data_IF_100382946707
#
_entry.id   IF_100382946707
#
_cell.length_a   1.000
_cell.length_b   1.000
_cell.length_c   1.000
_cell.angle_alpha   90.00
_cell.angle_beta   90.00
_cell.angle_gamma   90.00
#
_symmetry.space_group_name_H-M   'P 1'
#
loop_
_entity.id
_entity.type
_entity.pdbx_description
1 polymer ?
#
# COMPACT_ATOMS: atom_id res chain seq x y z
N UNK A 1 10.11 -2.56 0.78
CA UNK A 1 10.63 -3.86 -0.33
C UNK A 1 11.08 -3.31 -1.67
N UNK A 2 9.86 -3.22 -2.50
CA UNK A 2 9.89 -3.27 -4.49
C UNK A 2 10.92 -2.05 -4.42
N UNK A 3 10.85 -0.76 -3.92
CA UNK A 3 11.43 0.49 -3.41
C UNK A 3 12.71 0.47 -3.46
N UNK A 4 13.35 -0.48 -2.85
CA UNK A 4 14.80 -1.06 -2.64
C UNK A 4 15.09 -1.66 -3.67
N UNK A 5 14.46 -2.51 -4.34
CA UNK A 5 14.68 -3.01 -5.66
C UNK A 5 14.90 -2.36 -7.12
N UNK A 6 14.48 -1.20 -7.32
CA UNK A 6 14.16 -0.32 -8.06
C UNK A 6 15.65 0.78 -8.00
N UNK A 7 15.88 1.17 -6.57
CA UNK A 7 16.94 1.47 -6.66
C UNK A 7 18.11 0.66 -6.78
N UNK A 8 18.44 -0.48 -6.84
CA UNK A 8 19.39 -1.59 -6.93
C UNK A 8 19.46 -1.71 -8.61
N UNK A 9 18.17 -1.56 -9.38
CA UNK A 9 17.74 -1.89 -10.65
C UNK A 9 18.32 -0.72 -11.40
N UNK A 10 17.98 0.50 -10.76
CA UNK A 10 18.59 1.85 -11.36
C UNK A 10 20.07 1.89 -11.18
N UNK A 11 20.79 1.66 -10.41
CA UNK A 11 22.45 1.18 -10.07
C UNK A 11 22.72 0.41 -11.53
N UNK A 12 22.02 -0.67 -11.30
CA UNK A 12 22.53 -1.33 -12.76
C UNK A 12 22.24 -0.72 -14.11
N UNK A 13 20.92 0.34 -14.25
CA UNK A 13 20.43 1.05 -14.86
C UNK A 13 21.80 2.09 -15.59
N UNK A 14 22.77 2.67 -14.47
CA UNK A 14 23.71 3.19 -14.81
C UNK A 14 24.93 2.86 -15.08
N UNK A 15 24.81 0.80 -15.18
CA UNK A 15 26.39 0.33 -15.25
C UNK A 15 26.10 -0.31 -16.54
N UNK A 16 24.76 -0.83 -17.35
CA UNK A 16 24.47 -1.16 -18.33
C UNK A 16 23.22 -0.69 -19.51
N UNK A 17 23.01 0.72 -19.19
CA UNK A 17 21.89 1.76 -19.57
C UNK A 17 20.58 1.34 -19.19
N UNK A 18 20.07 2.10 -19.25
CA UNK A 18 18.23 1.92 -18.41
C UNK A 18 17.54 1.23 -19.93
N UNK A 19 17.55 1.67 -21.22
CA UNK A 19 17.08 0.87 -22.20
C UNK A 19 17.88 -0.49 -22.34
N UNK A 20 19.11 -0.68 -21.85
CA UNK A 20 19.33 -2.17 -22.06
C UNK A 20 19.10 -3.13 -20.92
N UNK A 21 18.59 -2.73 -20.00
CA UNK A 21 17.79 -3.27 -18.65
C UNK A 21 16.16 -3.72 -19.53
N UNK A 22 15.65 -2.63 -19.84
CA UNK A 22 14.44 -2.49 -20.28
C UNK A 22 14.53 -3.33 -21.53
N UNK A 23 15.27 -3.30 -22.36
CA UNK A 23 15.13 -4.84 -23.67
C UNK A 23 15.72 -6.18 -22.91
N UNK A 24 16.51 -6.26 -22.37
CA UNK A 24 16.57 -7.36 -21.28
C UNK A 24 15.76 -8.20 -20.97
N UNK A 25 14.72 -7.22 -19.62
CA UNK A 25 13.75 -7.34 -19.57
C UNK A 25 12.77 -8.43 -20.57
N UNK A 26 12.75 -7.25 -21.63
CA UNK A 26 11.96 -8.17 -23.07
C UNK A 26 12.19 -9.39 -23.24
N UNK A 27 13.61 -9.40 -24.06
CA UNK A 27 13.84 -10.38 -24.44
C UNK A 27 14.78 -11.51 -23.80
N UNK A 28 14.94 -11.29 -22.13
CA UNK A 28 14.87 -12.66 -21.55
C UNK A 28 14.78 -12.62 -20.21
N UNK A 29 13.48 -12.41 -20.22
CA UNK A 29 12.47 -12.34 -19.27
C UNK A 29 12.98 -13.28 -17.81
N UNK A 30 13.12 -14.55 -17.86
CA UNK A 30 13.58 -15.26 -17.29
C UNK A 30 14.96 -15.44 -16.56
N UNK A 31 15.89 -15.00 -17.48
CA UNK A 31 17.18 -13.92 -16.19
C UNK A 31 16.84 -12.98 -16.31
N UNK A 32 15.96 -12.13 -16.37
CA UNK A 32 15.67 -10.83 -15.66
C UNK A 32 15.10 -11.59 -14.13
N UNK A 33 14.24 -12.25 -14.42
CA UNK A 33 13.45 -12.97 -13.46
C UNK A 33 14.63 -13.24 -11.92
N UNK A 34 15.87 -13.58 -12.76
CA UNK A 34 16.86 -14.40 -11.66
C UNK A 34 17.23 -13.59 -11.17
N UNK A 35 17.67 -12.74 -11.69
CA UNK A 35 18.39 -10.94 -11.48
C UNK A 35 17.42 -10.41 -10.34
N UNK A 36 16.08 -10.39 -10.56
CA UNK A 36 15.20 -9.90 -9.42
C UNK A 36 15.48 -11.02 -8.57
N UNK A 37 15.72 -12.04 -8.41
CA UNK A 37 15.54 -12.79 -7.15
C UNK A 37 17.16 -12.93 -6.63
N UNK A 38 18.36 -12.69 -7.21
CA UNK A 38 19.31 -11.76 -6.81
C UNK A 38 19.50 -10.91 -5.99
N UNK A 39 18.64 -9.70 -6.48
CA UNK A 39 18.68 -8.81 -6.00
C UNK A 39 18.20 -9.27 -4.31
N UNK A 40 16.51 -9.48 -4.24
CA UNK A 40 15.99 -10.01 -3.19
C UNK A 40 17.16 -10.78 -2.14
N UNK A 41 17.26 -11.37 -2.76
CA UNK A 41 18.16 -12.50 -1.92
C UNK A 41 19.56 -11.63 -0.97
N UNK A 42 20.36 -11.41 -2.21
CA UNK A 42 21.41 -10.42 -1.29
C UNK A 42 21.10 -9.17 -0.58
N UNK A 43 19.76 -8.70 -0.97
CA UNK A 43 19.15 -7.54 -0.12
C UNK A 43 18.65 -7.82 1.26
N UNK A 44 18.03 -9.01 1.77
CA UNK A 44 18.15 -9.65 2.53
C UNK A 44 19.05 -10.52 3.64
N UNK A 45 20.49 -10.24 3.16
CA UNK A 45 21.68 -11.05 3.58
C UNK A 45 22.13 -9.42 4.27
N UNK A 46 22.26 -8.22 3.86
CA UNK A 46 22.72 -6.98 4.17
C UNK A 46 22.13 -6.77 5.51
N UNK A 47 23.55 -6.62 6.65
CA UNK A 47 22.80 -6.07 8.07
C UNK A 47 23.97 -4.66 8.44
N UNK A 48 22.99 -4.36 9.25
CA UNK A 48 23.48 -2.60 9.87
C UNK A 48 24.53 -2.69 10.69
N UNK A 49 25.72 -3.65 10.18
CA UNK A 49 26.74 -3.64 11.32
C UNK A 49 28.02 -3.21 9.94
N UNK A 50 29.33 -2.82 10.52
CA UNK A 50 30.59 -1.99 10.48
C UNK A 50 31.09 -3.01 9.84
N UNK A 51 30.85 -4.11 9.16
CA UNK A 51 31.28 -5.22 8.14
C UNK A 51 31.50 -4.13 7.29
N UNK A 52 33.48 -4.62 6.77
CA UNK A 52 33.45 -3.52 5.07
C UNK A 52 32.84 -4.63 4.30
N UNK A 53 32.16 -5.89 4.02
CA UNK A 53 32.30 -6.88 3.27
C UNK A 53 31.47 -5.52 2.03
N UNK A 54 31.87 -6.42 1.25
CA UNK A 54 31.07 -5.01 -0.83
C UNK A 54 29.94 -6.17 -0.61
N UNK A 55 28.43 -5.22 -0.86
CA UNK A 55 27.24 -6.61 -1.31
C UNK A 55 28.00 -6.78 -2.63
N UNK A 56 27.33 -7.94 -2.91
CA UNK A 56 27.59 -8.66 -4.39
C UNK A 56 26.29 -8.90 -4.77
N UNK A 57 26.41 -8.57 -5.98
CA UNK A 57 25.47 -9.01 -7.34
C UNK A 57 25.69 -10.00 -8.07
N UNK A 58 25.00 -11.33 -8.30
CA UNK A 58 25.32 -12.20 -9.13
C UNK A 58 24.06 -11.71 -10.56
N UNK A 59 25.19 -11.51 -11.64
CA UNK A 59 24.41 -11.07 -12.63
C UNK A 59 24.58 -12.11 -13.74
N UNK A 60 23.18 -12.36 -14.54
CA UNK A 60 22.88 -13.25 -15.36
C UNK A 60 24.25 -12.52 -16.77
N UNK A 61 24.36 -13.49 -17.16
CA UNK A 61 25.69 -13.63 -18.26
C UNK A 61 24.56 -13.44 -20.20
N UNK A 62 23.78 -13.13 -19.75
CA UNK A 62 23.10 -12.65 -20.93
C UNK A 62 22.99 -11.57 -20.90
N UNK A 63 22.53 -10.33 -19.62
CA UNK A 63 22.80 -9.23 -19.73
C UNK A 63 24.22 -8.65 -20.18
N UNK A 64 25.61 -9.61 -19.48
CA UNK A 64 27.18 -8.93 -19.80
C UNK A 64 27.03 -9.02 -21.26
N UNK A 65 26.45 -9.95 -21.97
CA UNK A 65 26.55 -10.53 -23.10
C UNK A 65 25.74 -9.51 -23.78
N UNK A 66 25.03 -8.61 -23.77
CA UNK A 66 24.05 -7.26 -24.28
C UNK A 66 25.03 -6.62 -24.23
N UNK A 67 25.45 -6.23 -22.98
CA UNK A 67 25.91 -4.73 -22.55
C UNK A 67 27.45 -4.97 -23.26
N UNK A 68 28.22 -6.42 -23.68
CA UNK A 68 29.32 -6.31 -24.89
C UNK A 68 28.81 -6.01 -26.20
N UNK A 69 28.05 -6.74 -26.75
CA UNK A 69 27.51 -6.16 -28.09
C UNK A 69 26.96 -4.53 -28.65
N UNK A 70 26.48 -4.07 -27.21
CA UNK A 70 26.26 -2.57 -27.37
C UNK A 70 26.99 -1.56 -27.37
N UNK A 71 27.98 -2.35 -26.92
CA UNK A 71 29.72 -1.49 -26.43
C UNK A 71 30.52 -1.58 -27.84
N UNK A 72 30.86 -0.76 -28.95
CA UNK A 72 31.68 -0.25 -29.23
C UNK A 72 33.29 -0.62 -29.02
N UNK A 73 33.47 0.05 -27.94
CA UNK A 73 34.72 0.51 -27.18
C UNK A 73 34.73 -0.72 -25.89
N UNK A 74 35.66 -1.61 -25.70
CA UNK A 74 36.05 -2.92 -24.75
C UNK A 74 36.21 -2.45 -23.32
N UNK A 75 37.24 -0.99 -23.54
CA UNK A 75 37.58 -0.18 -22.71
C UNK A 75 36.85 0.36 -21.33
N UNK A 76 36.11 -0.99 -20.75
CA UNK A 76 35.08 0.07 -19.43
C UNK A 76 35.97 -0.66 -18.44
N UNK A 77 35.82 0.58 -17.62
CA UNK A 77 36.57 0.61 -16.03
C UNK A 77 36.53 -0.25 -15.37
N UNK A 78 37.34 -1.33 -14.54
CA UNK A 78 36.64 -1.93 -13.83
C UNK A 78 36.33 -2.09 -12.42
N UNK A 79 35.97 -0.07 -11.92
CA UNK A 79 35.48 0.52 -10.91
C UNK A 79 34.90 1.75 -11.56
N UNK A 80 33.72 1.64 -10.59
CA UNK A 80 32.95 3.08 -11.55
C UNK A 80 32.76 4.17 -10.00
N UNK A 81 32.81 4.66 -9.83
CA UNK A 81 32.42 6.16 -9.08
C UNK A 81 31.36 6.69 -9.51
N UNK A 82 30.63 6.57 -8.47
CA UNK A 82 29.27 7.58 -8.51
C UNK A 82 29.40 8.08 -7.66
N UNK A 83 28.62 9.67 -7.39
CA UNK A 83 28.50 10.77 -6.79
C UNK A 83 27.26 11.04 -6.69
N UNK A 84 26.25 10.63 -4.96
CA UNK A 84 24.57 10.59 -4.53
C UNK A 84 25.25 11.54 -3.60
N UNK A 85 23.92 12.33 -3.46
CA UNK A 85 23.82 13.41 -1.78
C UNK A 85 24.82 13.84 -1.51
N UNK A 86 25.76 13.97 -2.22
CA UNK A 86 27.75 14.57 -1.69
C UNK A 86 28.22 13.74 -1.20
N UNK A 87 27.80 12.41 -1.98
CA UNK A 87 28.61 11.35 -1.10
C UNK A 87 29.30 10.56 -1.89
N UNK A 88 30.84 10.04 -2.63
CA UNK A 88 31.02 9.06 -3.66
C UNK A 88 31.11 7.81 -3.05
N UNK A 89 30.65 6.93 -3.83
CA UNK A 89 30.66 5.89 -3.82
C UNK A 89 31.60 4.74 -4.86
N UNK A 90 31.72 3.65 -4.75
CA UNK A 90 32.37 2.55 -5.32
C UNK A 90 31.48 1.61 -5.76
N UNK A 91 31.68 1.11 -7.43
CA UNK A 91 31.07 -0.15 -7.78
C UNK A 91 32.38 -0.82 -8.11
N UNK A 92 32.57 -1.95 -8.51
CA UNK A 92 33.48 -2.64 -8.93
C UNK A 92 32.76 -3.64 -9.69
N UNK A 93 33.12 -4.13 -11.30
CA UNK A 93 33.00 -4.98 -11.72
C UNK A 93 33.92 -6.29 -11.71
N UNK A 94 33.01 -7.30 -11.77
CA UNK A 94 34.09 -8.33 -11.31
C UNK A 94 33.21 -9.93 -12.34
N UNK A 95 34.02 -10.71 -13.27
CA UNK A 95 33.31 -11.54 -14.25
C UNK A 95 32.12 -12.02 -14.24
N UNK A 96 31.23 -12.01 -13.17
CA UNK A 96 30.03 -12.26 -13.35
C UNK A 96 29.19 -11.70 -12.35
N UNK A 97 29.65 -11.13 -11.40
CA UNK A 97 29.11 -9.80 -10.55
C UNK A 97 29.46 -8.65 -10.38
N UNK A 98 28.40 -8.06 -9.73
CA UNK A 98 28.68 -6.50 -9.54
C UNK A 98 28.93 -6.46 -7.67
N UNK A 99 30.40 -5.83 -7.63
CA UNK A 99 30.04 -5.20 -5.88
C UNK A 99 29.65 -4.38 -5.83
N UNK A 100 29.12 -3.51 -5.09
CA UNK A 100 28.32 -2.43 -4.73
C UNK A 100 29.31 -1.78 -3.29
N UNK A 101 29.88 -0.57 -3.35
CA UNK A 101 30.17 -0.46 -1.68
C UNK A 101 29.12 -0.65 -0.45
N UNK A 102 29.24 -1.27 0.34
CA UNK A 102 28.08 -1.37 1.94
C UNK A 102 27.47 0.36 1.69
N UNK A 103 28.33 1.27 1.62
CA UNK A 103 27.47 2.43 2.05
C UNK A 103 26.57 2.55 1.22
N UNK A 104 26.82 2.58 -0.03
CA UNK A 104 26.21 2.30 -1.44
C UNK A 104 25.07 1.69 -1.23
N UNK A 105 25.26 0.07 -0.81
CA UNK A 105 23.57 -0.75 -0.72
C UNK A 105 22.78 -0.21 0.35
N UNK A 106 23.42 0.43 1.60
CA UNK A 106 22.99 1.00 2.75
C UNK A 106 21.81 2.12 1.93
N UNK A 107 22.44 3.40 0.81
CA UNK A 107 21.48 3.89 0.77
C UNK A 107 20.54 3.85 0.05
N UNK A 108 20.71 2.38 -0.58
CA UNK A 108 19.13 2.44 -1.07
C UNK A 108 18.02 1.66 -0.38
N UNK A 109 18.08 2.39 0.68
CA UNK A 109 17.33 1.37 2.07
C UNK A 109 16.48 3.12 2.30
N UNK A 110 17.88 4.24 2.72
CA UNK A 110 17.29 5.55 3.30
C UNK A 110 16.16 5.86 3.12
N UNK A 111 15.55 6.53 1.85
CA UNK A 111 14.56 6.84 1.36
C UNK A 111 13.40 5.27 2.41
N UNK A 112 13.38 4.53 1.60
CA UNK A 112 11.98 3.77 1.95
C UNK A 112 12.10 3.25 3.68
N UNK A 113 13.00 3.48 4.25
CA UNK A 113 12.93 3.26 5.54
C UNK A 113 12.81 4.55 6.23
N UNK A 114 13.15 5.72 6.21
CA UNK A 114 12.60 7.57 6.57
C UNK A 114 10.89 7.24 6.32
N UNK A 115 10.36 7.17 5.20
CA UNK A 115 8.80 6.80 5.18
C UNK A 115 8.14 6.07 6.14
N UNK A 116 8.54 4.79 5.84
CA UNK A 116 8.04 4.15 6.97
C UNK A 116 8.12 4.42 8.81
N UNK A 117 9.44 5.00 9.26
CA UNK A 117 9.55 5.50 10.30
C UNK A 117 8.76 6.68 10.77
N UNK A 118 8.88 7.98 9.54
CA UNK A 118 7.42 8.73 10.15
C UNK A 118 6.24 8.21 9.87
N UNK A 119 5.82 7.18 9.06
CA UNK A 119 4.02 6.63 9.08
C UNK A 119 4.15 5.97 10.84
N UNK A 120 5.17 5.66 11.02
CA UNK A 120 4.90 4.84 12.26
C UNK A 120 5.07 6.00 13.58
N UNK A 121 5.96 6.77 13.52
CA UNK A 121 6.04 8.35 14.03
C UNK A 121 4.31 8.88 14.43
N UNK A 122 3.72 8.82 12.77
CA UNK A 122 2.11 9.43 12.89
C UNK A 122 1.11 8.88 13.76
N UNK A 123 1.66 7.45 13.88
CA UNK A 123 0.69 6.36 14.03
C UNK A 123 0.68 6.27 15.33
N UNK A 124 1.62 6.15 16.13
CA UNK A 124 2.48 5.83 17.67
C UNK A 124 1.82 7.17 18.22
N UNK A 125 1.98 8.72 17.78
CA UNK A 125 1.67 9.95 18.61
C UNK A 125 -0.14 10.16 18.22
N UNK A 126 -0.63 9.45 17.36
CA UNK A 126 -1.63 9.38 17.21
C UNK A 126 -3.04 9.00 18.76
N UNK A 127 -4.09 9.69 19.31
CA UNK A 127 -4.24 9.32 20.81
C UNK A 127 -5.01 7.59 20.68
N UNK A 128 -5.14 6.99 19.58
CA UNK A 128 -5.44 5.17 19.29
C UNK A 128 -3.65 5.07 19.83
N UNK A 129 -2.51 5.40 19.55
CA UNK A 129 -1.36 5.16 19.41
C UNK A 129 -0.75 5.23 20.83
N UNK A 130 -1.28 6.04 21.72
CA UNK A 130 -1.16 6.08 23.23
C UNK A 130 -0.41 4.29 24.19
N UNK A 131 0.54 4.31 24.62
CA UNK A 131 0.20 2.79 25.08
C UNK A 131 0.33 1.75 24.36
N UNK A 132 0.90 1.90 22.98
CA UNK A 132 1.35 0.57 22.25
C UNK A 132 2.77 0.09 22.77
N UNK A 133 2.91 -0.79 23.28
CA UNK A 133 3.98 -1.29 23.83
C UNK A 133 4.94 -2.68 22.91
N UNK A 134 4.36 -3.13 21.57
CA UNK A 134 4.67 -3.98 20.63
C UNK A 134 4.18 -3.42 19.48
N UNK A 135 5.19 -3.74 18.43
CA UNK A 135 5.20 -3.61 16.78
C UNK A 135 5.78 -5.04 16.77
N UNK A 136 4.53 -5.41 15.56
CA UNK A 136 5.04 -7.05 14.88
C UNK A 136 5.36 -6.78 13.56
N UNK A 137 6.32 -6.70 13.04
CA UNK A 137 6.78 -6.48 12.13
C UNK A 137 6.46 -7.78 10.75
N UNK A 138 5.45 -7.92 10.41
CA UNK A 138 5.34 -8.97 9.13
C UNK A 138 5.49 -8.67 7.75
N UNK A 139 5.66 -9.70 6.76
CA UNK A 139 5.53 -9.75 5.42
C UNK A 139 7.33 -9.66 4.98
N UNK A 140 7.68 -9.88 4.23
CA UNK A 140 8.70 -10.43 3.68
C UNK A 140 10.41 -9.27 3.66
N UNK A 141 9.27 -7.85 3.85
CA UNK A 141 10.36 -6.93 3.77
C UNK A 141 10.99 -6.66 5.84
N UNK A 142 9.88 -7.68 6.02
CA UNK A 142 10.24 -7.63 7.74
C UNK A 142 11.27 -8.71 8.65
N UNK A 143 12.02 -9.24 7.07
CA UNK A 143 13.10 -10.19 7.02
C UNK A 143 14.82 -9.23 7.17
N UNK A 144 14.40 -7.69 6.54
CA UNK A 144 15.81 -7.44 6.61
C UNK A 144 15.65 -6.55 7.88
N UNK A 145 17.28 -6.67 8.15
CA UNK A 145 17.73 -6.32 9.32
C UNK A 145 18.14 -5.09 9.24
N UNK A 146 18.62 -4.28 8.14
CA UNK A 146 18.41 -3.17 8.35
C UNK A 146 17.07 -2.38 8.81
N UNK A 147 15.72 -2.60 8.27
CA UNK A 147 15.12 -2.12 8.55
C UNK A 147 14.15 -2.45 9.77
N UNK A 148 14.65 -3.90 10.47
CA UNK A 148 14.33 -4.19 11.96
C UNK A 148 15.08 -2.95 12.99
N UNK A 149 16.32 -3.14 12.55
CA UNK A 149 17.38 -2.63 13.42
C UNK A 149 16.47 -1.01 13.30
N UNK A 150 17.20 -0.59 12.17
CA UNK A 150 15.97 1.23 12.08
C UNK A 150 14.92 1.62 12.77
N UNK A 151 14.16 0.22 13.16
CA UNK A 151 12.84 0.30 13.68
C UNK A 151 12.97 0.24 15.01
N UNK A 152 13.79 -0.53 15.62
CA UNK A 152 14.05 -0.54 17.04
C UNK A 152 14.82 0.61 17.18
N UNK A 153 16.36 1.15 16.71
CA UNK A 153 16.70 3.17 17.05
C UNK A 153 15.74 3.58 17.46
N UNK A 154 14.52 3.78 16.60
CA UNK A 154 13.69 4.64 16.26
C UNK A 154 12.78 4.86 17.36
N UNK A 155 12.26 3.26 17.83
CA UNK A 155 11.25 3.47 19.08
C UNK A 155 11.94 2.49 20.07
N UNK A 156 12.99 2.92 20.81
CA UNK A 156 13.71 2.02 21.88
C UNK A 156 12.42 1.70 23.16
N UNK A 157 11.57 2.63 22.77
CA UNK A 157 10.59 2.19 23.97
C UNK A 157 9.32 1.23 23.98
N UNK A 158 9.87 0.84 22.72
CA UNK A 158 8.78 -0.49 22.04
C UNK A 158 9.32 -1.16 21.78
N UNK A 159 8.67 -2.82 22.04
CA UNK A 159 9.10 -3.34 21.68
C UNK A 159 8.60 -4.04 20.51
N UNK A 160 9.84 -4.60 19.38
CA UNK A 160 9.95 -4.55 18.60
C UNK A 160 10.00 -6.12 17.78
N UNK A 161 9.23 -6.84 17.43
CA UNK A 161 9.29 -8.31 16.59
C UNK A 161 9.00 -8.76 15.77
N UNK A 162 9.85 -9.72 15.18
CA UNK A 162 9.07 -9.97 14.00
C UNK A 162 8.93 -11.67 14.14
N UNK A 163 7.51 -12.21 13.38
CA UNK A 163 7.43 -13.37 13.98
C UNK A 163 8.54 -14.40 13.65
N UNK A 164 8.78 -15.11 14.33
CA UNK A 164 10.03 -15.81 13.96
C UNK A 164 9.36 -17.28 14.37
N UNK A 165 8.99 -17.91 13.63
CA UNK A 165 8.57 -19.62 13.59
C UNK A 165 9.58 -20.59 13.36
N UNK A 166 10.35 -19.87 12.35
CA UNK A 166 12.12 -20.17 11.99
C UNK A 166 12.45 -18.91 11.45
N UNK A 167 13.87 -19.21 11.66
CA UNK A 167 15.47 -17.38 11.04
C UNK A 167 14.51 -17.20 9.96
N UNK A 168 14.17 -16.23 9.72
CA UNK A 168 13.64 -15.69 8.18
C UNK A 168 12.07 -15.44 7.85
N UNK A 169 11.42 -16.15 8.09
CA UNK A 169 9.78 -16.28 8.03
C UNK A 169 9.32 -15.51 8.00
N UNK A 170 9.37 -14.30 8.62
CA UNK A 170 8.58 -12.78 8.44
C UNK A 170 7.75 -12.78 7.00
N UNK A 171 7.73 -13.37 6.16
CA UNK A 171 7.51 -13.60 4.82
C UNK A 171 6.03 -14.30 4.89
N UNK A 172 5.97 -15.17 5.50
CA UNK A 172 5.15 -16.71 5.98
C UNK A 172 4.05 -15.46 6.84
N UNK A 173 4.23 -15.03 7.64
CA UNK A 173 3.22 -14.14 9.23
C UNK A 173 1.61 -14.25 8.43
N UNK A 174 2.03 -13.46 7.16
CA UNK A 174 0.18 -13.14 6.34
C UNK A 174 0.13 -14.27 5.91
N UNK A 175 0.55 -15.70 4.95
CA UNK A 175 -0.20 -16.37 4.89
C UNK A 175 -0.59 -17.37 5.80
N UNK A 176 -0.42 -17.71 7.15
CA UNK A 176 -0.34 -18.57 8.24
C UNK A 176 -1.49 -17.88 8.89
N UNK A 177 -1.48 -16.12 8.94
CA UNK A 177 -2.50 -16.28 9.52
C UNK A 177 -4.03 -15.80 9.03
N UNK A 178 -4.00 -16.01 7.61
CA UNK A 178 -4.81 -16.31 6.74
C UNK A 178 -5.72 -17.53 6.56
N UNK A 179 -4.35 -18.78 6.56
CA UNK A 179 -4.88 -19.80 7.14
C UNK A 179 -5.33 -20.39 7.99
N UNK A 180 -5.16 -19.77 9.11
CA UNK A 180 -5.43 -20.15 10.53
C UNK A 180 -7.08 -19.19 11.00
N UNK A 181 -7.23 -18.58 9.91
CA UNK A 181 -8.69 -17.46 9.74
C UNK A 181 -9.54 -18.25 9.09
N UNK A 182 -9.05 -19.14 8.30
CA UNK A 182 -9.56 -19.75 7.19
C UNK A 182 -10.51 -20.85 7.72
N UNK A 183 -9.34 -21.53 8.65
CA UNK A 183 -10.23 -22.82 9.53
C UNK A 183 -11.18 -22.38 10.57
N UNK A 184 -11.89 -21.38 10.25
CA UNK A 184 -12.89 -20.35 10.99
C UNK A 184 -12.54 -20.75 12.65
N UNK A 185 -11.36 -19.39 12.80
CA UNK A 185 -10.60 -18.94 14.30
C UNK A 185 -11.78 -17.48 14.43
N UNK A 186 -12.77 -17.44 14.80
CA UNK A 186 -13.40 -16.26 15.31
C UNK A 186 -12.68 -15.21 15.71
N UNK A 187 -10.95 -15.32 14.85
CA UNK A 187 -10.18 -14.54 16.19
C UNK A 187 -10.57 -12.57 15.86
N UNK A 188 -10.66 -11.88 14.92
CA UNK A 188 -11.25 -10.81 14.18
C UNK A 188 -12.11 -10.13 15.02
N UNK A 189 -12.92 -9.69 15.95
CA UNK A 189 -13.47 -9.07 16.42
C UNK A 189 -14.05 -7.74 15.60
N UNK A 190 -13.04 -7.14 15.22
CA UNK A 190 -13.43 -5.60 14.19
C UNK A 190 -12.66 -5.00 13.50
N UNK A 191 -13.29 -5.19 12.50
CA UNK A 191 -12.26 -4.28 11.31
C UNK A 191 -12.69 -2.67 10.83
N UNK A 192 -11.50 -2.10 10.92
CA UNK A 192 -12.08 -0.82 10.17
C UNK A 192 -12.10 -0.53 9.13
N UNK A 193 -13.26 0.14 8.97
CA UNK A 193 -13.90 0.48 7.29
C UNK A 193 -12.80 1.23 6.94
N UNK A 194 -12.28 1.46 5.31
CA UNK A 194 -11.29 2.03 4.74
C UNK A 194 -12.11 3.49 4.05
N UNK A 195 -13.35 3.44 4.10
CA UNK A 195 -13.88 4.60 2.77
C UNK A 195 -15.04 5.10 3.95
N UNK A 196 -15.90 6.28 3.19
CA UNK A 196 -17.14 5.91 3.84
C UNK A 196 -17.76 5.99 2.54
N UNK A 197 -19.32 4.77 3.55
CA UNK A 197 -19.81 4.36 2.33
C UNK A 197 -21.34 4.65 2.64
N UNK A 198 -22.67 5.10 1.76
CA UNK A 198 -23.74 5.61 1.92
C UNK A 198 -24.68 5.59 0.45
N UNK A 199 -26.12 6.18 0.60
CA UNK A 199 -26.42 6.22 -0.52
C UNK A 199 -26.56 7.90 -1.14
N UNK A 200 -27.04 7.57 -2.30
CA UNK A 200 -27.65 9.47 -3.24
C UNK A 200 -29.30 9.42 -2.33
N UNK A 201 -29.32 10.26 -2.08
CA UNK A 201 -30.73 10.50 -1.65
C UNK A 201 -30.94 11.98 -2.00
N UNK A 202 -32.34 12.53 -1.56
CA UNK A 202 -32.89 13.79 -1.86
C UNK A 202 -33.49 14.42 -0.14
N UNK A 203 -33.32 15.30 -0.02
CA UNK A 203 -33.64 15.89 1.51
C UNK A 203 -34.31 17.05 1.52
N UNK A 204 -35.06 17.30 2.24
CA UNK A 204 -35.49 19.22 2.11
C UNK A 204 -34.49 19.97 2.82
N UNK A 205 -34.56 21.69 2.08
CA UNK A 205 -33.25 21.70 2.31
C UNK A 205 -32.92 22.33 3.40
N UNK A 206 -31.73 22.25 4.14
CA UNK A 206 -31.23 22.68 5.20
C UNK A 206 -29.87 23.29 5.23
N UNK A 207 -29.73 25.02 5.24
CA UNK A 207 -29.32 25.77 5.19
C UNK A 207 -27.67 25.60 5.60
N UNK A 208 -27.62 25.08 7.01
CA UNK A 208 -26.94 24.01 8.21
C UNK A 208 -25.65 23.56 6.98
N UNK A 209 -26.81 22.82 6.97
CA UNK A 209 -26.21 21.31 5.95
C UNK A 209 -25.79 21.47 4.58
N UNK A 210 -26.11 22.00 3.77
CA UNK A 210 -26.42 22.40 2.28
C UNK A 210 -26.04 23.60 2.01
N UNK A 211 -25.20 24.27 2.92
CA UNK A 211 -24.47 25.88 2.59
C UNK A 211 -25.37 26.58 1.51
N UNK A 212 -23.90 26.89 0.29
CA UNK A 212 -24.61 27.60 -0.96
C UNK A 212 -25.24 26.41 -2.07
N UNK A 213 -25.83 25.61 -1.85
CA UNK A 213 -26.24 24.09 -2.58
C UNK A 213 -27.65 24.82 -2.76
N UNK A 214 -27.74 25.24 -4.34
CA UNK A 214 -28.83 26.26 -4.25
C UNK A 214 -29.67 25.05 -4.64
N UNK A 215 -31.10 25.39 -3.84
CA UNK A 215 -32.52 24.41 -3.79
C UNK A 215 -33.06 23.96 -5.21
N UNK A 216 -34.12 22.95 -5.33
CA UNK A 216 -35.00 22.62 -6.17
C UNK A 216 -35.93 22.72 -5.51
N UNK A 217 -37.05 23.66 -6.14
CA UNK A 217 -38.69 23.30 -5.58
C UNK A 217 -38.88 22.11 -6.58
N UNK A 218 -39.73 21.62 -5.55
CA UNK A 218 -40.44 20.20 -5.91
C UNK A 218 -41.89 19.93 -5.22
N UNK A 219 -42.57 20.00 -5.85
CA UNK A 219 -44.13 19.86 -5.16
C UNK A 219 -44.70 21.14 -3.99
N UNK A 220 -43.81 22.72 -4.58
CA UNK A 220 -43.66 23.36 -3.32
C UNK A 220 -43.22 23.50 -2.32
N UNK A 221 -41.87 22.68 -2.19
CA UNK A 221 -40.94 22.38 -1.02
C UNK A 221 -39.82 22.77 -1.50
N UNK A 222 -38.73 23.21 -0.98
CA UNK A 222 -37.22 23.56 -1.51
C UNK A 222 -36.36 22.33 -0.70
N UNK A 223 -36.06 21.46 -1.89
CA UNK A 223 -35.49 19.81 -1.55
C UNK A 223 -33.94 19.94 -2.41
N UNK A 224 -32.83 19.26 -1.75
CA UNK A 224 -31.99 19.15 -2.05
C UNK A 224 -31.47 17.84 -3.00
N UNK A 225 -30.45 17.76 -3.91
CA UNK A 225 -30.68 16.69 -4.13
C UNK A 225 -29.02 16.24 -4.24
N UNK A 226 -28.68 14.72 -4.70
CA UNK A 226 -27.26 14.28 -4.62
C UNK A 226 -26.77 14.40 -2.98
N UNK A 227 -27.75 14.20 -1.96
CA UNK A 227 -27.51 14.03 -0.21
C UNK A 227 -26.74 13.11 -0.31
N UNK A 228 -25.43 12.82 0.04
CA UNK A 228 -24.32 11.93 0.60
C UNK A 228 -25.09 11.65 2.17
N UNK A 229 -25.95 10.56 2.27
CA UNK A 229 -26.51 9.43 3.24
C UNK A 229 -24.99 8.84 3.49
N UNK A 230 -24.79 9.12 4.74
CA UNK A 230 -23.87 8.05 5.21
C UNK A 230 -24.24 7.03 5.91
N UNK A 231 -23.79 5.48 5.73
CA UNK A 231 -24.28 4.49 6.41
C UNK A 231 -23.16 3.90 7.93
N UNK A 232 -21.86 3.72 6.72
CA UNK A 232 -20.59 3.48 7.78
C UNK A 232 -19.75 5.14 6.97
N UNK A 233 -18.73 5.15 8.39
CA UNK A 233 -18.00 6.34 8.08
C UNK A 233 -16.89 5.27 8.03
N UNK A 234 -15.62 6.49 7.02
CA UNK A 234 -14.02 5.59 7.06
C UNK A 234 -13.53 5.99 8.67
N UNK A 235 -12.47 4.24 9.07
CA UNK A 235 -12.15 3.98 10.51
C UNK A 235 -13.25 3.50 11.00
N UNK A 236 -14.55 3.64 11.11
CA UNK A 236 -15.65 3.01 11.69
C UNK A 236 -14.88 1.35 12.06
N UNK A 237 -15.37 0.86 13.42
CA UNK A 237 -15.25 -0.46 13.64
C UNK A 237 -16.26 -1.02 13.38
N UNK A 238 -16.11 -2.40 12.21
CA UNK A 238 -16.80 -2.76 12.03
C UNK A 238 -17.01 -4.34 12.43
N UNK A 239 -18.19 -5.24 13.07
CA UNK A 239 -18.25 -6.60 13.61
C UNK A 239 -18.35 -7.22 12.35
N UNK A 240 -17.97 -8.26 12.28
CA UNK A 240 -18.00 -9.42 11.33
C UNK A 240 -19.53 -9.65 11.28
N UNK A 241 -20.26 -9.78 10.33
CA UNK A 241 -21.90 -9.84 10.17
C UNK A 241 -23.17 -9.16 10.68
N UNK A 242 -22.22 -8.07 10.93
CA UNK A 242 -22.85 -6.78 11.31
C UNK A 242 -24.20 -6.20 10.38
N UNK A 243 -25.31 -6.15 10.75
CA UNK A 243 -26.62 -5.88 9.62
C UNK A 243 -27.01 -4.84 10.25
N UNK A 244 -26.86 -3.26 9.06
CA UNK A 244 -27.34 -1.71 9.44
C UNK A 244 -28.60 -2.00 8.56
N UNK A 245 -29.24 -1.57 9.60
CA UNK A 245 -30.88 -1.08 8.95
C UNK A 245 -30.94 0.61 8.41
N UNK A 246 -31.16 1.32 7.07
CA UNK A 246 -31.67 2.71 7.05
C UNK A 246 -33.09 2.04 6.31
N UNK A 247 -34.15 3.52 6.71
CA UNK A 247 -34.89 3.93 6.11
C UNK A 247 -34.79 4.81 5.41
N UNK A 248 -35.37 4.93 3.74
CA UNK A 248 -35.06 5.83 2.66
C UNK A 248 -37.06 6.20 2.16
N UNK A 249 -36.85 7.28 2.27
CA UNK A 249 -38.19 7.98 1.80
C UNK A 249 -37.81 7.52 0.34
N UNK A 250 -39.45 7.01 -0.40
CA UNK A 250 -39.83 6.80 -1.92
C UNK A 250 -40.35 7.76 -2.08
N UNK A 251 -40.18 8.36 -3.33
CA UNK A 251 -40.95 9.53 -4.14
C UNK A 251 -41.80 8.42 -4.91
N UNK A 252 -43.27 9.15 -5.23
CA UNK A 252 -43.78 8.03 -5.94
C UNK A 252 -43.91 8.10 -7.76
N UNK A 253 -42.89 8.98 -8.14
CA UNK A 253 -42.03 8.55 -9.25
C UNK A 253 -40.60 7.61 -9.32
N UNK A 254 -40.24 7.15 -8.16
CA UNK A 254 -39.24 6.78 -8.00
C UNK A 254 -38.85 5.75 -8.92
N UNK A 255 -37.52 5.27 -9.56
CA UNK A 255 -37.19 4.55 -10.33
C UNK A 255 -37.03 3.27 -10.20
N UNK A 256 -36.89 2.88 -8.83
CA UNK A 256 -36.58 1.45 -8.39
C UNK A 256 -35.23 1.46 -7.86
N UNK A 257 -34.57 3.09 -8.13
CA UNK A 257 -32.79 2.35 -8.21
C UNK A 257 -31.98 3.70 -6.73
N UNK A 258 -31.56 2.60 -6.33
CA UNK A 258 -30.92 3.37 -4.90
C UNK A 258 -29.18 3.55 -5.45
N UNK A 259 -29.01 4.39 -5.60
CA UNK A 259 -27.11 4.51 -5.68
C UNK A 259 -26.57 4.45 -5.16
N UNK A 260 -25.73 3.79 -4.95
CA UNK A 260 -24.31 3.71 -3.91
C UNK A 260 -23.66 4.07 -3.99
N UNK A 261 -22.68 4.99 -3.14
CA UNK A 261 -21.55 5.69 -3.27
C UNK A 261 -20.27 5.56 -1.74
N UNK A 262 -19.36 5.38 -2.54
CA UNK A 262 -17.98 5.35 -1.46
C UNK A 262 -17.46 6.93 -1.50
N UNK A 263 -16.37 7.34 -0.27
CA UNK A 263 -15.97 8.42 -0.16
C UNK A 263 -14.77 8.29 0.66
N UNK A 264 -13.91 8.99 0.12
CA UNK A 264 -12.41 9.16 0.90
C UNK A 264 -12.38 10.06 2.40
N UNK A 265 -13.46 10.67 2.28
CA UNK A 265 -14.01 12.05 3.37
C UNK A 265 -14.33 11.42 4.57
N UNK A 266 -14.20 11.74 5.93
CA UNK A 266 -15.37 10.86 7.09
C UNK A 266 -16.69 11.59 6.87
N UNK A 267 -17.01 12.40 6.33
CA UNK A 267 -17.72 13.40 6.59
C UNK A 267 -18.13 13.85 4.88
N UNK A 268 -18.40 13.02 4.01
CA UNK A 268 -18.99 13.55 2.66
C UNK A 268 -20.74 14.16 3.15
N UNK A 269 -20.72 15.38 2.46
CA UNK A 269 -21.94 16.07 2.40
C UNK A 269 -22.72 15.68 0.97
N UNK A 270 -22.38 15.82 -0.16
CA UNK A 270 -22.68 15.43 -1.42
C UNK A 270 -22.54 14.27 -1.93
N UNK A 271 -22.83 13.82 -3.16
CA UNK A 271 -22.35 12.31 -3.82
C UNK A 271 -21.50 12.84 -5.15
N UNK A 272 -21.91 14.20 -5.27
CA UNK A 272 -20.71 15.15 -6.70
C UNK A 272 -19.82 15.68 -6.06
N UNK A 273 -18.86 15.49 -4.90
CA UNK A 273 -17.54 15.79 -4.08
C UNK A 273 -16.63 14.97 -5.05
N UNK A 274 -15.30 15.52 -5.63
CA UNK A 274 -14.44 15.26 -5.73
C UNK A 274 -13.95 13.47 -5.12
N UNK A 275 -14.06 13.66 -3.70
CA UNK A 275 -13.76 12.37 -2.77
C UNK A 275 -14.42 11.34 -2.97
N UNK A 276 -15.95 11.51 -3.46
CA UNK A 276 -17.11 10.59 -3.75
C UNK A 276 -17.05 9.87 -5.25
N UNK A 277 -17.28 8.78 -5.07
CA UNK A 277 -17.88 8.28 -6.62
C UNK A 277 -18.74 7.10 -6.27
N UNK A 278 -19.72 6.82 -7.43
CA UNK A 278 -20.60 6.20 -7.33
C UNK A 278 -20.27 4.54 -7.31
N UNK A 279 -20.21 3.31 -6.47
CA UNK A 279 -19.63 2.23 -6.33
C UNK A 279 -20.71 1.02 -6.88
N UNK A 280 -21.50 1.45 -6.59
CA UNK A 280 -22.80 0.38 -7.25
C UNK A 280 -24.47 1.24 -7.30
N UNK A 281 -25.23 0.33 -7.32
CA UNK A 281 -26.78 0.68 -7.40
C UNK A 281 -27.50 -1.17 -6.79
N UNK A 282 -28.32 -0.49 -5.80
CA UNK A 282 -29.43 -1.65 -6.06
C UNK A 282 -30.59 -1.01 -6.40
N UNK A 283 -31.15 -2.24 -7.59
CA UNK A 283 -32.87 -2.43 -7.64
C UNK A 283 -33.79 -2.73 -6.80
N UNK A 284 -34.95 -2.10 -6.33
CA UNK A 284 -35.93 -2.47 -5.78
C UNK A 284 -37.20 -2.47 -6.75
N UNK A 285 -37.92 -4.02 -6.92
CA UNK A 285 -38.62 -4.32 -8.12
C UNK A 285 -40.27 -3.46 -7.42
N UNK A 286 -41.00 -3.02 -8.25
CA UNK A 286 -42.51 -2.34 -7.94
C UNK A 286 -43.22 -3.96 -7.64
N UNK A 287 -44.53 -4.12 -7.18
CA UNK A 287 -44.79 -2.53 -5.97
C UNK A 287 -43.85 -2.02 -4.77
N UNK A 288 -43.26 -1.27 -4.18
CA UNK A 288 -42.59 -0.79 -3.55
C UNK A 288 -43.30 -0.74 -1.95
N UNK A 289 -42.77 -2.06 -0.76
CA UNK A 289 -43.16 -1.89 0.42
C UNK A 289 -43.91 -0.02 1.02
N UNK A 290 -44.37 -0.44 1.83
CA UNK A 290 -45.38 0.60 2.17
C UNK A 290 -44.19 0.91 3.72
N UNK A 291 -43.38 0.30 4.26
CA UNK A 291 -42.24 0.16 4.78
C UNK A 291 -41.45 -0.67 4.13
N UNK A 292 -40.28 -0.81 3.51
CA UNK A 292 -39.22 -1.45 3.08
C UNK A 292 -38.10 -0.58 4.12
N UNK A 293 -37.80 -2.10 5.03
CA UNK A 293 -36.03 -1.65 5.63
C UNK A 293 -34.99 -1.87 4.78
N UNK A 294 -34.26 -1.57 4.19
CA UNK A 294 -33.04 -2.11 3.44
C UNK A 294 -32.08 -2.35 4.64
N UNK A 295 -32.04 -3.70 4.59
CA UNK A 295 -30.97 -4.17 5.25
C UNK A 295 -29.67 -4.55 4.54
N UNK A 296 -28.40 -4.00 4.80
CA UNK A 296 -27.44 -4.15 4.72
C UNK A 296 -26.12 -5.03 5.10
N UNK A 297 -26.20 -6.45 4.60
CA UNK A 297 -25.20 -7.23 5.46
C UNK A 297 -23.86 -6.47 5.09
N UNK A 298 -23.18 -6.41 6.08
CA UNK A 298 -22.06 -5.94 6.25
C UNK A 298 -20.77 -7.17 6.20
N UNK A 299 -20.31 -7.75 5.20
CA UNK A 299 -18.90 -8.91 5.78
C UNK A 299 -17.62 -8.26 5.64
N UNK A 300 -17.39 -8.28 6.73
CA UNK A 300 -15.97 -7.66 6.82
C UNK A 300 -15.51 -8.91 6.55
N UNK A 301 -14.93 -8.69 5.17
CA UNK A 301 -13.85 -9.17 4.43
C UNK A 301 -12.21 -8.93 5.05
#
# INVERSE_FOLDING_TARGET
GNRVNEEFLSLLGVLFGTDGLKEFRRSNSSEYHELEKSIEISKGMLKDDDDDTDFTLKIPSALWNMDRHRSENNNKSNEIIIEREGETYRIKRKTDKIRFSRKLAKACFKQPISCILQHLRSLLNCSTGQGIELIIMAGGFSNSMILLDAVKKAFPNVQVVTPHFQEGEAAWSVLRGAVYFGHGSNLIEYRRCKKTYGFEITLPYDVKRHGERQPVKVNGENRCFKVFKKIIEKNEPLKENETRTETVGIEPDWDGNLQFYASDKKNPVFTDEESSWMFGKIHVDKPFPKRSGLEIKIFSA
#
